data_IF_626847671644
#
_entry.id   IF_626847671644
#
_cell.length_a   1.000
_cell.length_b   1.000
_cell.length_c   1.000
_cell.angle_alpha   90.00
_cell.angle_beta   90.00
_cell.angle_gamma   90.00
#
_symmetry.space_group_name_H-M   'P 1'
#
loop_
_entity.id
_entity.type
_entity.pdbx_description
1 polymer ?
#
# COMPACT_ATOMS: atom_id res chain seq x y z
N UNK A 1 23.91 11.27 35.02
CA UNK A 1 23.88 11.04 33.35
C UNK A 1 23.01 9.62 33.78
N UNK A 2 22.19 9.00 33.29
CA UNK A 2 21.26 7.96 32.99
C UNK A 2 21.05 8.02 31.45
N UNK A 3 21.64 7.10 31.06
CA UNK A 3 21.74 6.95 29.25
C UNK A 3 20.58 5.91 29.31
N UNK A 4 19.25 5.99 29.29
CA UNK A 4 18.42 4.98 28.87
C UNK A 4 18.36 4.77 27.60
N UNK A 5 19.62 3.21 27.61
CA UNK A 5 19.52 2.57 26.22
C UNK A 5 18.01 2.04 25.51
N UNK A 6 17.79 2.57 24.59
CA UNK A 6 16.33 1.81 24.10
C UNK A 6 16.66 0.62 23.91
N UNK A 7 15.68 -0.39 24.63
CA UNK A 7 16.26 -1.77 24.70
C UNK A 7 15.89 -2.06 22.52
N UNK A 8 16.62 -2.58 22.37
CA UNK A 8 16.27 -3.18 20.66
C UNK A 8 14.67 -3.94 20.76
N UNK A 9 14.00 -3.66 20.11
CA UNK A 9 12.73 -3.93 20.20
C UNK A 9 13.09 -5.14 18.96
N UNK A 10 12.79 -6.54 19.27
CA UNK A 10 12.66 -7.70 18.24
C UNK A 10 11.69 -7.22 17.28
N UNK A 11 11.88 -8.14 16.34
CA UNK A 11 11.06 -8.18 14.84
C UNK A 11 9.67 -8.52 15.14
N UNK A 12 8.97 -9.13 16.34
CA UNK A 12 7.53 -9.37 16.35
C UNK A 12 7.20 -7.90 17.40
N UNK A 13 8.07 -7.50 18.24
CA UNK A 13 7.69 -6.16 18.80
C UNK A 13 7.66 -5.11 17.37
N UNK A 14 8.46 -4.88 16.83
CA UNK A 14 8.11 -4.27 15.44
C UNK A 14 7.32 -4.30 14.96
N UNK A 15 6.52 -5.58 14.86
CA UNK A 15 5.35 -6.02 13.82
C UNK A 15 3.86 -5.54 14.29
N UNK A 16 4.17 -5.83 16.24
CA UNK A 16 3.09 -5.04 16.92
C UNK A 16 2.48 -3.81 16.99
N UNK A 17 3.98 -2.88 16.92
CA UNK A 17 4.16 -1.67 17.17
C UNK A 17 3.35 -1.21 15.56
N UNK A 18 3.90 -1.41 14.83
CA UNK A 18 3.30 -0.66 13.49
C UNK A 18 1.71 -1.12 12.82
N UNK A 19 1.38 -2.34 13.59
CA UNK A 19 0.49 -3.18 13.20
C UNK A 19 -0.65 -2.03 14.46
N UNK A 20 -0.47 -1.63 15.41
CA UNK A 20 -1.41 -0.54 16.20
C UNK A 20 -1.27 0.28 15.64
N UNK A 21 -0.72 1.16 14.69
CA UNK A 21 -0.64 2.80 14.17
C UNK A 21 -1.28 2.06 13.05
N UNK A 22 -1.46 0.55 12.52
CA UNK A 22 -2.06 0.39 11.67
C UNK A 22 -3.60 1.06 11.77
N UNK A 23 -3.81 -0.25 13.39
CA UNK A 23 -5.49 -0.07 13.49
C UNK A 23 -5.83 1.19 14.07
N UNK A 24 -4.99 2.47 14.46
CA UNK A 24 -5.17 3.94 14.60
C UNK A 24 -5.31 4.60 13.26
N UNK A 25 -4.93 4.20 12.44
CA UNK A 25 -4.88 4.60 10.95
C UNK A 25 -6.33 4.32 10.15
N UNK A 26 -6.57 3.12 10.20
CA UNK A 26 -8.20 2.45 9.93
C UNK A 26 -9.00 3.17 10.56
N UNK A 27 -9.35 2.88 12.23
CA UNK A 27 -10.24 4.23 12.61
C UNK A 27 -10.31 5.24 12.46
N UNK A 28 -9.27 5.96 11.96
CA UNK A 28 -8.98 7.43 11.08
C UNK A 28 -10.22 7.32 10.54
N UNK A 29 -9.71 6.46 9.33
CA UNK A 29 -10.10 6.54 8.11
C UNK A 29 -11.52 6.01 7.88
N UNK A 30 -12.03 5.48 8.99
CA UNK A 30 -13.33 4.52 9.33
C UNK A 30 -14.10 5.94 9.75
N UNK A 31 -13.74 6.72 10.49
CA UNK A 31 -14.11 8.34 10.97
C UNK A 31 -14.36 9.12 9.94
N UNK A 32 -14.02 9.12 9.27
CA UNK A 32 -14.14 9.91 8.05
C UNK A 32 -13.12 10.95 7.81
N UNK A 33 -12.00 9.97 7.99
CA UNK A 33 -10.47 10.92 7.91
C UNK A 33 -10.66 12.48 8.24
N UNK A 34 -10.01 12.87 7.32
CA UNK A 34 -9.56 14.33 7.48
C UNK A 34 -11.18 15.25 7.61
N UNK A 35 -12.53 14.68 6.70
CA UNK A 35 -13.63 15.15 6.94
C UNK A 35 -14.16 15.15 8.60
N UNK A 36 -13.65 13.95 9.10
CA UNK A 36 -13.56 13.49 10.11
C UNK A 36 -12.88 13.85 11.31
N UNK A 37 -11.84 15.27 11.26
CA UNK A 37 -10.66 15.70 12.06
C UNK A 37 -11.20 16.67 12.01
N UNK A 38 -10.87 17.56 13.35
CA UNK A 38 -11.76 18.35 13.98
C UNK A 38 -10.46 20.27 13.64
N UNK A 39 -9.41 19.73 12.96
CA UNK A 39 -8.35 20.04 12.48
C UNK A 39 -7.61 19.94 11.21
N UNK A 40 -7.28 21.07 10.15
CA UNK A 40 -6.90 20.87 8.56
C UNK A 40 -5.64 19.53 9.07
N UNK A 41 -5.42 19.04 7.87
CA UNK A 41 -4.19 18.16 7.77
C UNK A 41 -3.13 18.47 8.41
N UNK A 42 -2.37 19.76 7.99
CA UNK A 42 -1.42 20.48 8.39
C UNK A 42 -1.08 21.01 9.54
N UNK A 43 -2.36 20.80 10.52
CA UNK A 43 -2.22 21.45 11.73
C UNK A 43 -1.22 20.50 12.62
N UNK A 44 -0.69 21.18 13.97
CA UNK A 44 -0.30 19.87 14.20
C UNK A 44 -1.27 18.97 15.47
N UNK A 45 -2.20 19.61 16.26
CA UNK A 45 -3.10 18.88 16.65
C UNK A 45 -4.07 18.08 15.88
N UNK A 46 -4.30 18.24 14.68
CA UNK A 46 -4.86 16.98 13.75
C UNK A 46 -4.32 15.27 14.21
N UNK A 47 -5.42 14.93 13.85
CA UNK A 47 -5.33 13.01 14.04
C UNK A 47 -4.67 12.71 13.04
N UNK A 48 -4.42 13.20 11.67
CA UNK A 48 -3.43 12.78 10.61
C UNK A 48 -2.06 13.49 11.37
N UNK A 49 -1.86 14.41 11.73
CA UNK A 49 -0.22 14.80 12.59
C UNK A 49 0.32 14.15 13.57
N UNK A 50 -0.54 13.24 14.58
CA UNK A 50 -0.23 12.23 15.52
C UNK A 50 0.07 10.99 14.84
N UNK A 51 -0.82 10.84 13.68
CA UNK A 51 -0.20 9.51 13.31
C UNK A 51 0.96 9.47 12.51
N UNK A 52 1.61 10.59 11.79
CA UNK A 52 2.64 10.96 11.14
C UNK A 52 3.98 10.89 12.26
N UNK A 53 3.55 11.63 13.43
CA UNK A 53 4.64 11.05 14.58
C UNK A 53 4.71 10.22 15.23
N UNK A 54 3.59 9.24 14.95
CA UNK A 54 3.39 7.67 15.31
C UNK A 54 4.55 6.90 14.66
N UNK A 55 4.52 7.15 13.51
CA UNK A 55 5.26 6.37 11.91
C UNK A 55 6.43 7.11 12.68
N UNK A 56 7.08 8.53 12.25
CA UNK A 56 8.41 9.23 12.38
C UNK A 56 8.87 8.43 14.05
N UNK A 57 8.30 8.30 15.20
CA UNK A 57 8.80 7.65 16.53
C UNK A 57 9.38 6.12 15.97
N UNK A 58 8.14 5.51 15.49
CA UNK A 58 8.61 4.14 15.10
C UNK A 58 9.71 3.88 13.98
N UNK A 59 10.19 4.72 12.73
CA UNK A 59 10.88 4.75 12.25
C UNK A 59 12.17 4.99 12.78
N UNK A 60 12.49 5.84 13.32
CA UNK A 60 13.52 6.39 14.40
C UNK A 60 14.00 5.59 15.45
N UNK A 61 13.21 4.29 15.87
CA UNK A 61 13.45 3.10 16.52
C UNK A 61 13.94 1.81 15.72
N UNK A 62 13.92 2.16 14.33
CA UNK A 62 14.59 1.14 13.26
C UNK A 62 15.51 1.13 12.69
N UNK A 63 15.93 2.29 12.35
CA UNK A 63 17.08 2.39 11.53
C UNK A 63 17.89 1.57 11.17
N UNK A 64 18.97 1.07 12.57
CA UNK A 64 19.99 0.24 12.16
C UNK A 64 19.33 -1.68 11.63
N UNK A 65 18.05 -1.42 12.00
CA UNK A 65 17.31 -2.77 11.14
C UNK A 65 17.21 -2.64 9.51
N UNK A 66 16.95 -1.49 8.97
CA UNK A 66 16.79 -0.91 8.22
C UNK A 66 17.77 -0.57 7.09
N UNK A 67 18.68 -0.09 7.54
CA UNK A 67 19.96 0.27 7.12
C UNK A 67 20.39 -0.08 5.92
N UNK A 68 20.05 -1.07 5.40
CA UNK A 68 20.74 -2.22 4.27
C UNK A 68 20.23 -3.23 3.75
N UNK A 69 19.84 -3.52 2.80
CA UNK A 69 18.78 -4.81 2.14
C UNK A 69 19.43 -6.35 2.46
N UNK A 70 21.27 -6.45 2.79
CA UNK A 70 21.44 -7.66 3.47
C UNK A 70 21.43 -7.83 4.84
N UNK A 71 20.73 -6.44 5.92
CA UNK A 71 20.79 -6.41 6.54
C UNK A 71 19.08 -7.03 7.32
N UNK A 72 18.13 -6.32 6.16
CA UNK A 72 16.96 -6.22 5.85
C UNK A 72 16.54 -8.15 5.87
N UNK A 73 16.99 -8.72 4.79
CA UNK A 73 16.36 -10.04 4.18
C UNK A 73 17.62 -10.86 4.37
N UNK A 74 18.91 -10.48 5.43
CA UNK A 74 19.80 -11.83 5.71
C UNK A 74 19.27 -12.05 7.34
N UNK A 75 18.51 -12.01 7.86
CA UNK A 75 17.86 -12.20 9.18
C UNK A 75 17.15 -13.14 9.06
N UNK A 76 16.93 -14.55 10.30
CA UNK A 76 15.97 -15.59 10.28
C UNK A 76 14.65 -14.62 10.16
N UNK A 77 14.51 -13.48 10.68
CA UNK A 77 13.11 -12.92 11.33
C UNK A 77 12.98 -11.90 9.82
N UNK A 78 13.76 -12.01 8.52
CA UNK A 78 13.45 -11.26 7.63
C UNK A 78 11.70 -11.52 7.36
N UNK A 79 10.83 -12.49 7.07
CA UNK A 79 9.57 -12.11 6.79
C UNK A 79 8.79 -10.95 7.69
N UNK A 80 8.85 -11.01 9.32
CA UNK A 80 8.14 -10.11 10.03
C UNK A 80 8.98 -9.35 9.65
N UNK A 81 9.94 -8.61 9.28
CA UNK A 81 11.08 -7.55 9.67
C UNK A 81 10.36 -6.67 7.90
N UNK A 82 9.99 -7.24 7.02
CA UNK A 82 9.78 -6.67 5.80
C UNK A 82 8.30 -6.73 5.38
N UNK A 83 7.43 -7.62 6.47
CA UNK A 83 5.98 -7.29 6.77
C UNK A 83 5.80 -5.74 7.70
N UNK A 84 6.91 -5.70 8.28
CA UNK A 84 6.63 -4.59 9.43
C UNK A 84 6.84 -3.09 8.46
N UNK A 85 7.94 -3.47 7.79
CA UNK A 85 8.23 -2.19 6.82
C UNK A 85 7.41 -2.01 5.21
N UNK A 86 6.89 -3.32 5.35
CA UNK A 86 5.46 -2.73 4.26
C UNK A 86 4.33 -2.00 4.64
N UNK A 87 3.85 -2.46 6.29
CA UNK A 87 2.92 -2.17 6.75
C UNK A 87 2.99 -0.35 7.27
N UNK A 88 4.77 0.30 7.33
CA UNK A 88 4.83 1.94 7.79
C UNK A 88 4.85 2.08 6.14
N UNK A 89 4.59 1.54 5.06
CA UNK A 89 4.80 2.35 4.20
C UNK A 89 3.17 2.08 3.41
N UNK A 90 2.40 0.98 3.88
CA UNK A 90 1.23 1.07 3.69
C UNK A 90 -0.01 2.13 4.57
N UNK A 91 0.60 2.37 5.78
CA UNK A 91 0.10 3.45 6.37
C UNK A 91 0.42 4.68 5.86
N UNK A 92 1.51 4.98 4.94
CA UNK A 92 1.46 6.28 4.52
C UNK A 92 0.61 6.59 3.32
N UNK A 93 0.65 5.50 2.29
CA UNK A 93 -0.10 5.53 1.35
C UNK A 93 -1.24 5.53 1.38
N UNK A 94 -1.96 5.27 2.67
CA UNK A 94 -3.28 5.44 3.11
C UNK A 94 -3.93 6.58 3.69
N UNK A 95 -3.07 7.47 4.28
CA UNK A 95 -3.16 8.50 4.99
C UNK A 95 -2.82 9.51 3.82
N UNK A 96 -2.39 9.71 2.78
CA UNK A 96 -1.50 10.79 1.81
C UNK A 96 -2.86 10.45 0.58
N UNK A 97 -2.89 8.93 -0.05
CA UNK A 97 -3.78 9.15 -1.10
C UNK A 97 -4.89 9.72 -0.84
N UNK A 98 -6.12 9.84 -0.18
CA UNK A 98 -7.02 11.29 -0.22
C UNK A 98 -6.62 12.66 -0.98
N UNK A 99 -5.07 12.91 -1.04
CA UNK A 99 -4.90 13.94 -1.48
C UNK A 99 -4.13 14.78 -2.80
N UNK A 100 -4.36 13.43 -3.15
CA UNK A 100 -4.03 13.10 -4.59
C UNK A 100 -4.91 14.13 -5.58
N UNK A 101 -4.71 15.29 -6.57
CA UNK A 101 -5.45 16.36 -6.81
C UNK A 101 -6.14 15.10 -8.26
N UNK A 102 -7.04 16.07 -8.65
CA UNK A 102 -7.91 15.26 -9.50
C UNK A 102 -7.30 16.13 -11.03
N UNK A 103 -7.34 17.85 -10.64
CA UNK A 103 -7.02 18.60 -11.26
C UNK A 103 -5.20 19.35 -10.39
N UNK A 104 -4.67 18.93 -12.03
CA UNK A 104 -3.09 19.40 -11.29
C UNK A 104 -3.06 20.98 -11.52
N UNK A 105 -3.97 21.73 -11.66
CA UNK A 105 -4.15 23.07 -11.57
C UNK A 105 -4.11 23.40 -9.79
N UNK A 106 -4.71 22.05 -9.23
CA UNK A 106 -4.70 22.43 -7.26
C UNK A 106 -3.47 22.95 -7.18
N UNK A 107 -2.46 22.03 -7.64
CA UNK A 107 -0.92 22.52 -7.44
C UNK A 107 -0.02 23.72 -7.33
N UNK A 108 -0.96 24.24 -8.67
CA UNK A 108 -0.39 25.48 -9.06
C UNK A 108 -0.61 26.72 -8.23
N UNK A 109 -0.02 26.78 -7.11
CA UNK A 109 -0.01 28.24 -6.09
C UNK A 109 0.98 28.05 -5.42
N UNK A 110 1.33 29.09 -4.22
CA UNK A 110 1.80 29.44 -3.12
C UNK A 110 0.97 29.69 -1.75
N UNK A 111 0.40 28.50 -1.72
CA UNK A 111 -0.30 28.70 -0.35
C UNK A 111 -0.15 27.73 0.39
N UNK A 112 -0.55 27.57 1.65
CA UNK A 112 0.00 26.91 2.64
C UNK A 112 -0.44 25.65 2.41
N UNK A 113 -1.74 24.99 1.89
CA UNK A 113 -2.91 23.78 1.45
C UNK A 113 -1.86 23.98 0.68
N UNK A 114 -1.50 24.30 -1.06
CA UNK A 114 -0.80 23.67 -1.84
C UNK A 114 0.49 23.46 -1.48
N UNK A 115 1.44 23.53 -0.46
CA UNK A 115 2.68 23.16 -0.45
C UNK A 115 2.40 22.02 0.51
N UNK A 116 1.47 21.93 1.29
CA UNK A 116 1.01 20.91 1.88
C UNK A 116 0.66 19.74 1.05
N UNK A 117 0.00 19.97 0.13
CA UNK A 117 -0.39 19.04 -0.79
C UNK A 117 0.09 18.43 -1.62
N UNK A 118 1.23 19.48 -2.19
CA UNK A 118 2.58 18.53 -3.22
C UNK A 118 2.82 17.89 -1.92
N UNK A 119 3.82 17.95 -1.07
CA UNK A 119 4.44 17.47 0.16
C UNK A 119 3.89 15.38 0.17
N UNK A 120 2.40 15.75 0.42
CA UNK A 120 1.46 14.70 0.17
C UNK A 120 1.70 14.17 -0.59
N UNK A 121 1.20 14.70 -1.95
CA UNK A 121 1.47 13.76 -3.48
C UNK A 121 3.11 12.93 -3.16
N UNK A 122 4.02 13.65 -3.24
CA UNK A 122 5.33 13.57 -2.70
C UNK A 122 5.61 12.32 -2.24
N UNK A 123 5.04 12.51 -0.97
CA UNK A 123 5.34 11.39 0.25
C UNK A 123 4.01 9.81 -0.08
N UNK A 124 3.00 10.48 -0.67
CA UNK A 124 2.53 9.20 -0.86
C UNK A 124 3.13 8.17 -2.27
N UNK A 125 3.68 8.77 -3.14
CA UNK A 125 4.56 7.82 -4.25
C UNK A 125 5.55 7.59 -3.93
N UNK A 126 6.17 7.90 -2.83
CA UNK A 126 7.97 7.72 -2.28
C UNK A 126 7.33 6.47 -1.91
N UNK A 127 6.15 6.53 -1.09
CA UNK A 127 5.39 4.79 -0.47
C UNK A 127 5.34 4.20 -0.46
N UNK A 128 4.49 4.35 -1.95
CA UNK A 128 4.47 3.70 -3.38
C UNK A 128 4.85 2.56 -3.46
N UNK A 129 6.28 3.66 -4.50
CA UNK A 129 7.00 3.22 -4.86
C UNK A 129 8.10 2.51 -3.83
N UNK A 130 8.28 2.54 -2.88
CA UNK A 130 8.80 1.89 -2.01
C UNK A 130 8.31 0.38 -1.66
N UNK A 131 6.72 0.44 -1.73
CA UNK A 131 6.06 -1.03 -1.01
C UNK A 131 6.19 -1.66 -2.63
N UNK A 132 6.63 -1.55 -3.90
CA UNK A 132 6.39 -2.10 -5.44
C UNK A 132 7.73 -2.64 -5.25
N UNK A 133 8.88 -1.96 -4.80
CA UNK A 133 10.36 -2.08 -4.99
C UNK A 133 10.79 -2.83 -3.65
N UNK A 134 10.16 -2.93 -2.70
CA UNK A 134 10.28 -3.69 -1.25
C UNK A 134 9.68 -5.18 -1.95
N UNK A 135 9.13 -5.48 -2.46
CA UNK A 135 8.39 -6.60 -2.72
C UNK A 135 9.18 -7.38 -3.97
N UNK A 136 9.25 -6.29 -5.01
CA UNK A 136 10.73 -7.10 -6.04
C UNK A 136 11.61 -7.35 -5.52
N UNK A 137 12.06 -6.89 -4.73
CA UNK A 137 13.42 -7.08 -4.10
C UNK A 137 13.76 -8.24 -3.62
N UNK A 138 12.56 -8.56 -2.74
CA UNK A 138 12.52 -9.71 -1.71
C UNK A 138 11.79 -10.98 -2.20
N UNK A 139 11.39 -10.83 -3.40
CA UNK A 139 10.89 -12.11 -4.24
C UNK A 139 12.20 -12.75 -4.82
N UNK A 140 13.43 -11.77 -4.71
CA UNK A 140 14.34 -12.61 -5.34
C UNK A 140 15.28 -13.63 -4.23
N UNK A 141 14.67 -13.74 -2.78
CA UNK A 141 15.19 -13.89 -1.74
C UNK A 141 14.19 -15.45 -1.08
N UNK A 142 14.62 -16.31 -1.16
CA UNK A 142 14.19 -17.52 -1.27
C UNK A 142 13.69 -17.55 0.39
N UNK A 143 14.09 -16.76 1.12
CA UNK A 143 13.63 -17.11 2.48
C UNK A 143 12.49 -16.58 3.15
N UNK A 144 12.06 -15.46 1.84
CA UNK A 144 10.92 -14.53 2.36
C UNK A 144 9.44 -14.86 1.98
N UNK A 145 8.79 -15.43 2.91
CA UNK A 145 7.38 -15.58 2.96
C UNK A 145 6.42 -14.54 2.70
N UNK A 146 5.53 -14.85 1.87
CA UNK A 146 4.56 -13.26 1.13
C UNK A 146 3.30 -13.52 1.54
N UNK A 147 2.93 -13.13 2.59
CA UNK A 147 1.06 -13.74 3.61
C UNK A 147 0.14 -12.62 2.56
N UNK A 148 -1.07 -13.50 2.33
CA UNK A 148 -2.20 -12.74 1.82
C UNK A 148 -2.50 -10.55 2.07
N UNK A 149 -1.63 -10.46 3.44
CA UNK A 149 -1.70 -9.35 3.65
C UNK A 149 -0.75 -8.46 2.65
N UNK A 150 0.46 -8.87 2.24
CA UNK A 150 1.16 -7.88 1.27
C UNK A 150 0.19 -7.98 -0.20
N UNK A 151 -0.57 -8.33 -0.66
CA UNK A 151 -1.65 -8.16 -1.78
C UNK A 151 -2.41 -6.70 -1.39
N UNK A 152 -2.87 -6.52 0.11
CA UNK A 152 -3.47 -5.56 0.01
C UNK A 152 -2.76 -4.17 0.29
N UNK A 153 -1.24 -4.48 0.82
CA UNK A 153 -0.08 -3.49 0.46
C UNK A 153 0.29 -2.93 -1.20
N UNK A 154 0.12 -4.42 -1.89
CA UNK A 154 0.38 -4.12 -3.48
C UNK A 154 -0.75 -3.24 -3.79
N UNK A 155 -2.50 -3.24 -4.01
CA UNK A 155 -2.87 -3.21 -4.41
C UNK A 155 -3.13 -1.57 -4.05
N UNK A 156 -3.32 -1.14 -2.42
CA UNK A 156 -3.19 0.10 -2.40
C UNK A 156 -1.92 1.09 -3.28
N UNK A 157 -0.39 0.37 -2.93
CA UNK A 157 0.11 0.97 -3.88
C UNK A 157 -0.16 1.18 -5.29
N UNK A 158 -0.31 0.04 -5.71
CA UNK A 158 -1.81 0.20 -7.27
C UNK A 158 -2.28 1.10 -7.53
N UNK A 159 -3.23 1.83 -6.72
CA UNK A 159 -4.15 3.05 -6.68
C UNK A 159 -3.36 4.33 -6.63
N UNK A 160 -2.24 4.15 -6.04
CA UNK A 160 -1.42 5.36 -6.55
C UNK A 160 -0.78 5.49 -7.77
N UNK A 161 -0.33 4.45 -8.09
CA UNK A 161 0.51 4.21 -9.42
C UNK A 161 -0.65 4.35 -10.73
N UNK A 162 -1.59 4.04 -10.67
CA UNK A 162 -2.77 4.30 -11.18
C UNK A 162 -3.12 5.70 -11.53
N UNK A 163 -3.01 6.81 -10.72
CA UNK A 163 -3.09 8.05 -10.76
C UNK A 163 -2.16 8.48 -11.24
N UNK A 164 -0.62 7.82 -11.18
CA UNK A 164 0.88 8.53 -11.83
C UNK A 164 0.68 7.90 -12.79
N UNK A 165 0.04 7.26 -13.67
CA UNK A 165 -0.08 6.65 -14.66
C UNK A 165 -0.87 7.37 -15.61
N UNK A 166 -2.04 7.91 -15.24
CA UNK A 166 -2.78 9.14 -16.26
C UNK A 166 -2.39 10.30 -16.22
N UNK A 167 -1.31 11.06 -15.03
CA UNK A 167 -1.17 11.98 -15.08
C UNK A 167 0.18 12.69 -15.03
N UNK A 168 1.25 11.42 -15.34
CA UNK A 168 3.03 11.09 -15.99
C UNK A 168 2.42 12.12 -17.21
N UNK A 169 1.59 12.91 -17.80
CA UNK A 169 1.59 12.75 -19.51
C UNK A 169 1.10 14.47 -19.70
N UNK A 170 0.07 14.58 -18.67
CA UNK A 170 -0.84 15.68 -18.62
C UNK A 170 -0.34 17.64 -17.68
N UNK A 171 1.07 17.16 -17.76
CA UNK A 171 1.22 18.67 -16.57
C UNK A 171 1.75 19.96 -17.62
N UNK A 172 0.96 20.88 -18.03
CA UNK A 172 1.85 22.81 -18.27
C UNK A 172 2.68 22.74 -17.69
N UNK A 173 4.33 22.66 -17.95
CA UNK A 173 5.28 23.65 -17.50
C UNK A 173 6.41 22.40 -17.09
N UNK A 174 6.31 21.32 -16.90
CA UNK A 174 7.23 20.28 -16.62
C UNK A 174 6.36 19.07 -15.35
N UNK A 175 6.91 17.78 -15.95
CA UNK A 175 6.90 16.52 -15.45
C UNK A 175 7.23 16.87 -14.14
N UNK A 176 5.88 16.41 -13.08
CA UNK A 176 6.50 15.86 -12.12
C UNK A 176 7.13 14.87 -11.59
N UNK A 177 8.14 14.47 -12.00
CA UNK A 177 9.16 13.37 -12.27
C UNK A 177 8.73 12.28 -10.70
N UNK A 178 7.68 12.38 -10.04
CA UNK A 178 7.34 11.57 -8.80
C UNK A 178 6.16 10.40 -9.62
N UNK A 179 6.09 11.09 -10.91
CA UNK A 179 4.86 10.18 -11.69
C UNK A 179 5.92 8.90 -13.13
N UNK A 180 6.89 9.39 -12.91
CA UNK A 180 7.17 9.22 -14.18
C UNK A 180 7.25 7.48 -14.43
N UNK A 181 7.28 6.98 -13.15
CA UNK A 181 7.83 5.67 -13.25
C UNK A 181 6.22 4.72 -13.28
N UNK A 182 5.33 5.38 -12.78
CA UNK A 182 3.67 4.81 -11.89
C UNK A 182 3.17 3.79 -13.17
N UNK A 183 3.76 4.34 -14.35
CA UNK A 183 2.66 2.95 -15.29
C UNK A 183 3.60 1.66 -15.35
N UNK A 184 4.89 1.44 -14.91
CA UNK A 184 6.41 0.63 -14.73
C UNK A 184 5.70 0.29 -13.41
N UNK A 185 5.21 0.61 -12.42
CA UNK A 185 5.25 0.18 -11.38
C UNK A 185 3.48 -0.72 -11.13
N UNK A 186 2.59 0.33 -12.20
CA UNK A 186 1.14 -0.65 -12.05
C UNK A 186 1.55 -1.90 -13.06
N UNK A 187 2.10 -1.62 -13.82
CA UNK A 187 2.09 -3.09 -14.53
C UNK A 187 2.74 -4.30 -13.89
N UNK A 188 4.13 -3.88 -13.06
CA UNK A 188 4.57 -5.32 -11.82
C UNK A 188 3.78 -5.29 -10.81
N UNK A 189 3.25 -4.32 -10.38
CA UNK A 189 1.95 -4.93 -9.31
C UNK A 189 1.22 -5.73 -9.63
N UNK A 190 0.37 -5.05 -10.99
CA UNK A 190 -0.71 -6.15 -11.14
C UNK A 190 -0.18 -7.76 -11.58
N UNK A 191 1.18 -7.89 -12.52
CA UNK A 191 1.97 -9.12 -12.37
C UNK A 191 2.11 -9.62 -11.04
N UNK A 192 2.46 -8.92 -9.58
CA UNK A 192 2.68 -9.44 -8.60
C UNK A 192 1.24 -9.45 -7.58
N UNK A 193 0.11 -9.55 -7.78
CA UNK A 193 -0.94 -9.71 -7.58
C UNK A 193 -1.61 -11.04 -8.48
N UNK A 194 -1.28 -11.62 -9.61
CA UNK A 194 -1.31 -12.32 -10.28
C UNK A 194 -0.66 -13.41 -10.04
N UNK A 195 0.63 -12.81 -9.44
CA UNK A 195 1.29 -14.54 -8.95
C UNK A 195 0.87 -14.65 -7.50
N UNK A 196 0.80 -13.71 -7.11
CA UNK A 196 0.47 -14.06 -5.61
C UNK A 196 -1.06 -14.75 -5.05
N UNK A 197 -2.00 -14.29 -6.43
CA UNK A 197 -3.16 -15.20 -6.21
C UNK A 197 -3.21 -16.69 -6.37
N UNK A 198 -1.90 -17.03 -6.44
CA UNK A 198 -2.01 -18.85 -6.46
C UNK A 198 -1.70 -19.42 -5.38
N UNK A 199 -0.92 -19.15 -4.48
CA UNK A 199 -1.15 -18.70 -2.76
C UNK A 199 -1.60 -18.49 -2.11
N UNK A 200 -2.42 -17.16 -2.45
CA UNK A 200 -3.76 -16.94 -1.61
C UNK A 200 -4.84 -16.47 -2.46
N UNK A 201 -5.83 -17.26 -2.41
CA UNK A 201 -7.41 -16.95 -3.86
C UNK A 201 -7.40 -15.49 -3.22
N UNK A 202 -7.81 -14.96 -2.00
CA UNK A 202 -8.19 -13.86 -1.37
C UNK A 202 -7.47 -12.43 -2.53
N UNK A 203 -6.05 -13.08 -2.57
CA UNK A 203 -5.23 -11.59 -3.85
C UNK A 203 -6.33 -11.56 -4.82
N UNK A 204 -6.78 -12.66 -5.44
CA UNK A 204 -7.85 -12.92 -6.63
C UNK A 204 -8.74 -11.05 -6.54
N UNK A 205 -9.44 -11.00 -5.65
CA UNK A 205 -10.01 -9.70 -5.01
C UNK A 205 -9.35 -8.30 -5.06
N UNK A 206 -8.33 -8.48 -4.63
CA UNK A 206 -7.21 -6.82 -4.65
C UNK A 206 -6.57 -6.56 -5.92
N UNK A 207 -6.71 -7.67 -6.91
CA UNK A 207 -6.55 -7.96 -8.44
C UNK A 207 -7.87 -7.28 -9.09
N UNK A 208 -8.94 -7.41 -8.79
CA UNK A 208 -9.75 -7.35 -9.57
C UNK A 208 -10.19 -5.78 -9.09
N UNK A 209 -10.33 -5.64 -7.58
CA UNK A 209 -10.56 -4.39 -7.62
C UNK A 209 -9.54 -2.98 -7.77
N UNK A 210 -8.46 -3.50 -8.16
CA UNK A 210 -7.26 -2.58 -8.22
C UNK A 210 -7.53 -2.48 -10.05
N UNK A 211 -7.91 -3.53 -11.29
CA UNK A 211 -8.29 -3.49 -12.13
C UNK A 211 -9.92 -2.35 -12.91
N UNK A 212 -10.87 -2.85 -11.45
CA UNK A 212 -11.65 -1.88 -11.38
C UNK A 212 -11.37 -0.44 -11.73
N UNK A 213 -10.97 0.10 -10.13
CA UNK A 213 -10.75 1.43 -10.30
C UNK A 213 -9.46 2.06 -11.43
N UNK A 214 -8.58 0.80 -11.57
CA UNK A 214 -8.02 1.25 -13.40
C UNK A 214 -8.90 1.90 -14.16
N UNK A 215 -10.27 1.21 -14.59
CA UNK A 215 -11.10 1.37 -15.38
C UNK A 215 -11.99 2.96 -15.12
N UNK A 216 -12.48 2.94 -13.86
CA UNK A 216 -12.96 3.91 -13.28
C UNK A 216 -12.19 4.95 -12.82
N UNK A 217 -10.99 4.87 -13.17
CA UNK A 217 -10.16 6.24 -13.07
C UNK A 217 -9.59 6.77 -14.55
N UNK A 218 -9.60 5.46 -15.89
CA UNK A 218 -10.06 6.25 -16.69
C UNK A 218 -10.57 7.07 -17.24
N UNK A 219 -12.57 6.24 -16.76
CA UNK A 219 -13.34 7.14 -17.52
C UNK A 219 -13.21 8.70 -16.51
N UNK A 220 -12.65 8.54 -14.96
CA UNK A 220 -12.81 10.25 -14.72
C UNK A 220 -11.88 10.90 -15.10
N UNK A 221 -10.77 10.60 -15.95
CA UNK A 221 -9.92 11.40 -16.26
C UNK A 221 -10.08 12.18 -17.49
N UNK A 222 -10.74 10.72 -18.44
CA UNK A 222 -11.80 11.36 -19.65
C UNK A 222 -12.87 12.48 -19.63
N UNK A 223 -13.63 12.31 -18.65
CA UNK A 223 -14.90 13.42 -18.05
C UNK A 223 -14.31 14.30 -17.75
N UNK A 224 -13.67 14.95 -17.09
CA UNK A 224 -12.50 15.84 -16.34
C UNK A 224 -11.96 16.70 -17.49
N UNK A 225 -11.42 16.06 -18.38
CA UNK A 225 -10.93 16.54 -19.68
C UNK A 225 -12.37 17.77 -20.51
N UNK A 226 -13.43 16.97 -20.50
CA UNK A 226 -15.08 17.66 -20.97
C UNK A 226 -15.45 18.30 -20.01
N UNK A 227 -15.15 18.86 -18.75
CA UNK A 227 -16.06 19.61 -17.77
C UNK A 227 -14.95 21.30 -17.24
N UNK A 228 -15.52 21.53 -16.91
CA UNK A 228 -15.05 23.10 -16.51
C UNK A 228 -15.12 23.03 -14.63
N UNK A 229 -14.48 21.97 -14.26
CA UNK A 229 -14.10 22.07 -12.54
C UNK A 229 -13.53 23.46 -12.21
N UNK A 230 -14.39 23.99 -11.17
CA UNK A 230 -13.38 24.52 -10.22
C UNK A 230 -12.14 23.61 -9.28
N UNK A 231 -11.40 24.32 -9.12
CA UNK A 231 -10.02 23.57 -8.50
C UNK A 231 -10.56 24.04 -7.23
N UNK A 232 -10.78 22.79 -6.18
CA UNK A 232 -12.02 22.97 -4.92
C UNK A 232 -10.61 21.37 -4.07
N UNK A 233 -9.95 22.15 -2.88
CA UNK A 233 -9.40 20.72 -1.86
C UNK A 233 -10.66 20.03 -1.52
N UNK A 234 -10.04 18.51 -2.02
CA UNK A 234 -10.92 17.77 -1.65
C UNK A 234 -10.70 17.09 -0.62
N UNK A 235 -11.46 17.32 0.22
CA UNK A 235 -11.29 16.21 1.91
C UNK A 235 -12.63 15.23 1.67
N UNK A 236 -12.72 14.59 0.64
CA UNK A 236 -13.55 13.60 0.70
C UNK A 236 -12.27 12.35 1.12
N UNK A 237 -13.75 10.88 0.88
CA UNK A 237 -12.88 9.97 0.85
C UNK A 237 -12.35 9.85 -0.38
N UNK A 238 -10.79 9.26 -0.29
CA UNK A 238 -10.48 8.49 -1.78
C UNK A 238 -11.17 8.24 -2.73
N UNK A 239 -12.24 6.99 -2.37
CA UNK A 239 -13.39 6.60 -3.51
C UNK A 239 -14.25 7.48 -4.32
N UNK A 240 -14.84 8.49 -3.32
CA UNK A 240 -15.44 9.34 -3.67
C UNK A 240 -15.64 9.73 -5.43
N UNK A 241 -14.59 9.82 -4.88
CA UNK A 241 -14.34 10.50 -6.47
C UNK A 241 -14.41 9.62 -7.82
N UNK A 242 -14.92 8.72 -7.62
CA UNK A 242 -15.57 7.64 -8.81
C UNK A 242 -16.64 7.78 -8.40
N UNK A 243 -17.78 8.02 -7.72
CA UNK A 243 -19.10 8.46 -7.68
C UNK A 243 -19.42 9.48 -8.80
N UNK A 244 -20.84 9.63 -9.52
CA UNK A 244 -20.86 10.79 -10.81
C UNK A 244 -20.01 10.87 -11.19
N UNK A 245 -19.23 10.51 -11.81
CA UNK A 245 -18.34 10.51 -13.22
C UNK A 245 -18.97 11.71 -13.68
N UNK A 246 -18.79 12.73 -14.43
CA UNK A 246 -19.46 13.24 -15.43
C UNK A 246 -20.54 14.09 -14.83
N UNK A 247 -20.36 14.23 -13.49
CA UNK A 247 -21.73 15.05 -13.23
C UNK A 247 -23.09 14.21 -12.46
N UNK A 248 -24.02 14.71 -11.94
CA UNK A 248 -25.32 14.28 -11.49
C UNK A 248 -25.72 13.39 -12.78
N UNK A 249 -25.95 12.36 -12.07
CA UNK A 249 -26.66 10.82 -12.65
C UNK A 249 -25.67 10.34 -13.55
N UNK A 250 -24.05 11.31 -13.74
CA UNK A 250 -23.17 10.28 -14.81
C UNK A 250 -22.72 8.71 -13.42
N UNK A 251 -21.21 8.30 -14.33
CA UNK A 251 -21.27 6.51 -14.29
C UNK A 251 -20.76 6.85 -12.59
N UNK A 252 -21.21 5.48 -11.63
CA UNK A 252 -20.75 5.54 -10.35
C UNK A 252 -20.57 4.19 -10.18
N UNK A 253 -19.03 4.38 -9.62
CA UNK A 253 -18.35 2.82 -9.42
C UNK A 253 -18.23 3.21 -7.71
N UNK A 254 -18.73 2.22 -6.87
CA UNK A 254 -18.70 1.93 -5.60
C UNK A 254 -17.50 0.96 -5.17
N UNK A 255 -16.73 1.49 -3.97
CA UNK A 255 -15.16 0.78 -3.84
C UNK A 255 -15.21 0.60 -2.19
N UNK A 256 -15.23 -0.01 -1.54
CA UNK A 256 -15.74 -0.59 -0.62
C UNK A 256 -13.74 -0.65 -0.08
N UNK A 257 -13.43 -0.09 0.41
CA UNK A 257 -11.46 -0.02 0.88
C UNK A 257 -11.45 -1.48 1.78
N UNK A 258 -13.02 -1.78 2.93
CA UNK A 258 -13.32 -2.83 3.90
C UNK A 258 -13.88 -3.84 2.89
N UNK A 259 -14.08 -4.47 1.82
CA UNK A 259 -14.89 -5.20 1.39
C UNK A 259 -13.52 -6.42 1.08
N UNK A 260 -13.71 -7.69 1.09
CA UNK A 260 -13.27 -8.97 0.62
C UNK A 260 -14.28 -9.38 0.21
N UNK A 261 -14.20 -9.88 -1.49
CA UNK A 261 -14.94 -10.61 -2.18
C UNK A 261 -14.47 -12.09 -2.08
N UNK A 262 -15.15 -13.09 -1.63
CA UNK A 262 -14.33 -13.88 -1.53
C UNK A 262 -15.17 -15.17 -2.97
N UNK A 263 -14.91 -14.94 -3.89
CA UNK A 263 -15.71 -15.19 -5.01
C UNK A 263 -14.85 -17.06 -5.27
N UNK A 264 -15.11 -18.37 -5.69
CA UNK A 264 -14.52 -19.45 -5.39
C UNK A 264 -13.71 -18.78 -6.95
N UNK A 265 -12.65 -19.02 -6.88
CA UNK A 265 -11.70 -18.98 -8.09
C UNK A 265 -10.97 -20.26 -8.56
N UNK A 266 -11.55 -21.01 -9.90
CA UNK A 266 -11.18 -21.39 -10.10
C UNK A 266 -9.38 -21.66 -10.58
N UNK A 267 -8.41 -21.90 -9.55
CA UNK A 267 -7.19 -21.93 -9.73
C UNK A 267 -6.64 -22.74 -10.91
N UNK A 268 -6.03 -22.83 -11.80
CA UNK A 268 -6.03 -24.16 -12.58
C UNK A 268 -4.47 -23.75 -12.19
N UNK A 269 -4.41 -25.16 -11.32
CA UNK A 269 -3.03 -25.15 -10.58
C UNK A 269 -2.03 -26.14 -11.47
N UNK A 270 -1.48 -25.45 -12.51
CA UNK A 270 -0.14 -26.25 -13.11
C UNK A 270 1.10 -25.72 -12.32
N UNK A 271 1.29 -27.23 -11.92
CA UNK A 271 2.64 -27.59 -11.28
C UNK A 271 3.88 -27.36 -11.77
N UNK A 272 3.89 -26.44 -12.64
CA UNK A 272 5.19 -26.51 -13.07
C UNK A 272 5.92 -25.01 -12.87
N UNK A 273 4.66 -24.17 -12.18
CA UNK A 273 5.03 -22.50 -12.21
C UNK A 273 5.49 -22.15 -10.67
N UNK A 274 5.69 -23.08 -10.03
CA UNK A 274 5.24 -22.83 -8.26
C UNK A 274 6.37 -23.67 -7.86
N UNK A 275 7.60 -23.41 -7.79
CA UNK A 275 8.28 -24.18 -6.49
C UNK A 275 8.47 -24.05 -5.37
N UNK A 276 7.55 -24.43 -4.75
CA UNK A 276 7.31 -24.20 -3.37
C UNK A 276 7.57 -25.75 -2.61
N UNK A 277 8.36 -25.60 -1.73
CA UNK A 277 8.78 -26.49 -1.24
C UNK A 277 7.92 -27.76 -0.60
N UNK A 278 8.01 -29.01 -1.28
CA UNK A 278 7.55 -29.77 -0.55
C UNK A 278 7.68 -29.88 0.70
N UNK A 279 6.61 -29.88 2.25
CA UNK A 279 6.70 -29.96 3.32
C UNK A 279 5.43 -31.89 3.53
N UNK A 280 6.07 -32.90 3.19
CA UNK A 280 5.33 -33.99 3.38
C UNK A 280 6.01 -35.32 2.58
N UNK A 281 7.41 -35.55 3.14
CA UNK A 281 6.98 -36.60 4.46
C UNK A 281 8.29 -37.20 5.03
N UNK A 282 9.25 -37.17 5.91
CA UNK A 282 10.16 -38.04 6.28
C UNK A 282 9.41 -38.43 7.60
N UNK A 283 9.15 -39.72 7.76
CA UNK A 283 8.61 -40.73 8.35
C UNK A 283 9.60 -41.80 8.01
N UNK A 284 10.58 -41.64 9.10
CA UNK A 284 11.63 -42.73 9.21
C UNK A 284 10.80 -43.91 10.17
N UNK A 285 11.30 -44.66 9.03
CA UNK A 285 10.44 -46.41 9.32
C UNK A 285 11.49 -46.81 10.55
N UNK A 286 11.17 -46.96 11.92
CA UNK A 286 11.26 -47.42 13.07
C UNK A 286 10.93 -49.27 12.61
N UNK A 287 12.08 -49.48 12.14
CA UNK A 287 11.31 -51.34 12.55
C UNK A 287 11.54 -51.53 13.94
N UNK A 288 10.40 -52.07 14.18
CA UNK A 288 10.47 -52.99 15.35
C UNK A 288 10.61 -54.13 15.14
N UNK A 289 11.44 -54.56 15.37
CA UNK A 289 11.77 -56.52 15.54
C UNK A 289 11.64 -56.48 17.20
N UNK A 290 10.44 -57.51 17.18
CA UNK A 290 9.52 -58.76 18.15
C UNK A 290 9.85 -59.97 17.03
N UNK A 291 11.11 -60.30 17.69
CA UNK A 291 10.86 -61.99 18.16
C UNK A 291 10.33 -62.22 19.47
N UNK A 292 9.27 -63.01 20.42
CA UNK A 292 9.63 -64.28 20.40
C UNK A 292 7.77 -64.85 20.72
N UNK A 293 7.51 -65.95 20.10
CA UNK A 293 6.74 -66.83 20.84
C UNK A 293 6.55 -68.02 19.01
#
# INVERSE_FOLDING_TARGET
>A
MQGTGKKSQGSSGMLIDISRILGITNRYLAAGGVKGDSHFPWHSLSNLSKIRQDLDMWASGTEDVFSSLDTLFGQNDSTVLVLSKLIYHLIHCLIYRPFLPIDLAELAGNGQHQSWQIEATNMCFLHANAIAELVELGKQTATIEWPAFVGYCICTAGTVHIHGAHYSKLGPGGEMSVFNSSAEFLSREMQQLSELRYAWASVQHQRETLQSIFNAHTELVKSFANMRYSPAFQLEDFFDRYSNIGGPGGQTFNFDAANLSLSDVVVDFTADAYTGHDLRSKESGVEVAGAIG
#
